data_IF_798734750133
#
_entry.id   IF_798734750133
#
_cell.length_a   1.000
_cell.length_b   1.000
_cell.length_c   1.000
_cell.angle_alpha   90.00
_cell.angle_beta   90.00
_cell.angle_gamma   90.00
#
_symmetry.space_group_name_H-M   'P 1'
#
loop_
_entity.id
_entity.type
_entity.pdbx_description
1 polymer ?
#
# COMPACT_ATOMS: atom_id res chain seq x y z
N UNK A 1 36.04 -1.79 7.12
CA UNK A 1 37.04 -1.89 5.98
C UNK A 1 36.60 -2.60 5.42
N UNK A 2 35.22 -2.40 4.45
CA UNK A 2 34.92 -2.71 3.53
C UNK A 2 34.55 -1.78 1.83
N UNK A 3 35.38 -2.19 1.37
CA UNK A 3 35.46 -1.51 0.25
C UNK A 3 34.32 -1.07 -1.06
N UNK A 4 34.32 0.43 -1.02
CA UNK A 4 33.56 1.15 -1.79
C UNK A 4 33.38 0.20 -3.03
N UNK A 5 32.50 0.40 -3.77
CA UNK A 5 32.52 0.82 -5.26
C UNK A 5 32.47 2.37 -5.10
N UNK A 6 33.84 2.36 -5.88
CA UNK A 6 34.09 3.98 -6.57
C UNK A 6 33.93 4.24 -7.75
N UNK A 7 32.54 4.54 -7.96
CA UNK A 7 32.36 5.39 -9.15
C UNK A 7 31.25 5.86 -9.37
N UNK A 8 31.02 7.21 -9.42
CA UNK A 8 29.99 7.98 -9.06
C UNK A 8 28.81 7.49 -10.29
N UNK A 9 27.73 7.26 -9.63
CA UNK A 9 26.34 6.60 -10.13
C UNK A 9 25.52 8.21 -10.89
N UNK A 10 25.97 7.68 -12.31
CA UNK A 10 25.13 8.61 -13.61
C UNK A 10 23.87 8.54 -13.12
N UNK A 11 23.03 9.52 -12.75
CA UNK A 11 22.12 9.88 -13.13
C UNK A 11 21.31 9.64 -14.58
N UNK A 12 21.03 8.58 -15.17
CA UNK A 12 20.79 8.25 -16.19
C UNK A 12 19.55 7.20 -16.42
N UNK A 13 18.73 7.48 -16.64
CA UNK A 13 17.28 7.43 -16.17
C UNK A 13 17.31 5.51 -16.88
N UNK A 14 16.40 4.63 -16.14
CA UNK A 14 15.89 3.87 -17.23
C UNK A 14 15.15 4.11 -18.36
N UNK A 15 16.14 3.22 -19.49
CA UNK A 15 15.49 3.72 -20.67
C UNK A 15 13.92 3.37 -21.13
N UNK A 16 13.18 2.74 -20.63
CA UNK A 16 12.05 2.16 -20.65
C UNK A 16 10.90 2.68 -19.77
N UNK A 17 11.29 3.56 -18.95
CA UNK A 17 10.76 4.71 -18.10
C UNK A 17 10.00 6.15 -19.17
N UNK A 18 8.66 6.01 -18.97
CA UNK A 18 8.52 7.41 -19.88
C UNK A 18 8.63 8.33 -19.03
N UNK A 19 9.21 9.81 -19.71
CA UNK A 19 9.47 10.68 -19.21
C UNK A 19 8.27 11.00 -18.18
N UNK A 20 8.85 11.37 -17.03
CA UNK A 20 7.76 11.93 -16.09
C UNK A 20 6.74 12.87 -16.48
N UNK A 21 5.80 13.16 -16.42
CA UNK A 21 4.40 14.44 -17.17
C UNK A 21 5.20 15.46 -15.80
N UNK A 22 4.50 16.40 -16.64
CA UNK A 22 4.64 17.52 -15.44
C UNK A 22 3.42 17.79 -14.46
N UNK A 23 3.76 17.78 -13.16
CA UNK A 23 2.73 17.87 -11.76
C UNK A 23 2.09 18.89 -12.49
N UNK A 24 0.56 18.70 -12.53
CA UNK A 24 -0.49 19.32 -12.88
C UNK A 24 -0.66 20.18 -11.34
N UNK A 25 -0.50 21.69 -11.01
CA UNK A 25 -1.48 22.40 -9.91
C UNK A 25 -2.60 22.13 -9.56
N UNK A 26 -3.63 21.55 -8.78
CA UNK A 26 -4.73 21.67 -8.64
C UNK A 26 -5.16 22.75 -7.74
N UNK A 27 -4.40 23.03 -6.49
CA UNK A 27 -4.26 24.11 -5.15
C UNK A 27 -3.26 24.83 -4.59
N UNK A 28 -3.58 26.00 -4.56
CA UNK A 28 -2.47 26.74 -3.75
C UNK A 28 -2.77 27.14 -2.44
N UNK A 29 -1.99 26.74 -1.06
CA UNK A 29 -2.16 27.17 -0.38
C UNK A 29 -2.35 28.77 0.17
N UNK A 30 -3.60 29.37 1.16
CA UNK A 30 -3.39 30.81 0.89
C UNK A 30 -2.29 30.96 2.29
N UNK A 31 -1.00 32.05 2.06
CA UNK A 31 0.05 31.82 2.94
C UNK A 31 0.74 31.63 2.75
N UNK A 32 1.39 30.61 1.48
CA UNK A 32 2.22 29.83 0.75
C UNK A 32 3.22 30.65 0.23
N UNK A 33 4.55 29.55 0.20
CA UNK A 33 5.34 29.90 -0.66
C UNK A 33 4.76 30.14 -2.04
N UNK A 34 4.21 29.11 -2.85
CA UNK A 34 3.52 28.74 -4.12
C UNK A 34 2.67 30.25 -4.32
N UNK A 35 2.04 30.66 -3.09
CA UNK A 35 0.88 31.85 -3.54
C UNK A 35 1.57 33.14 -3.94
N UNK A 36 2.95 33.34 -2.91
CA UNK A 36 4.08 34.55 -2.74
C UNK A 36 4.78 34.55 -4.50
N UNK A 37 4.72 33.19 -4.92
CA UNK A 37 5.73 32.99 -6.79
C UNK A 37 4.99 32.95 -7.23
N UNK A 38 3.19 33.47 -7.02
CA UNK A 38 2.40 33.38 -8.09
C UNK A 38 1.87 31.97 -8.88
N UNK A 39 1.91 31.02 -8.46
CA UNK A 39 1.19 29.43 -8.68
C UNK A 39 0.01 29.98 -8.72
N UNK A 40 -0.40 29.26 -9.88
CA UNK A 40 -1.91 29.03 -10.09
C UNK A 40 -2.77 27.84 -10.55
N UNK A 41 -4.08 27.11 -9.62
CA UNK A 41 -4.33 26.13 -10.68
C UNK A 41 -4.30 25.68 -12.30
N UNK A 42 -3.86 24.64 -12.51
CA UNK A 42 -3.20 24.25 -14.23
C UNK A 42 -1.95 24.78 -14.38
N UNK A 43 -1.24 25.48 -13.22
CA UNK A 43 0.11 25.99 -13.77
C UNK A 43 1.09 23.94 -13.50
N UNK A 44 2.17 23.57 -13.83
CA UNK A 44 2.91 22.44 -14.63
C UNK A 44 4.17 22.83 -14.11
N UNK A 45 3.99 21.99 -12.65
CA UNK A 45 5.65 21.96 -12.27
C UNK A 45 6.55 20.98 -12.88
N UNK A 46 7.59 21.13 -13.54
CA UNK A 46 8.18 19.83 -14.61
C UNK A 46 9.47 19.39 -14.01
N UNK A 47 10.34 20.41 -13.34
CA UNK A 47 11.53 19.97 -12.42
C UNK A 47 11.35 20.81 -11.05
N UNK A 48 12.09 19.70 -10.21
CA UNK A 48 13.09 21.01 -9.47
C UNK A 48 14.23 20.11 -9.22
N UNK A 49 15.43 21.39 -9.03
CA UNK A 49 16.89 21.12 -8.88
C UNK A 49 17.15 19.93 -10.47
N UNK A 50 16.57 20.47 -11.22
CA UNK A 50 16.76 19.82 -12.35
C UNK A 50 16.21 18.37 -12.56
N UNK A 51 15.68 17.60 -11.50
CA UNK A 51 14.93 16.53 -11.41
C UNK A 51 13.38 16.35 -11.77
N UNK A 52 13.36 15.74 -12.49
CA UNK A 52 11.18 15.46 -12.65
C UNK A 52 10.91 15.06 -11.81
N UNK A 53 10.48 14.96 -10.88
CA UNK A 53 9.33 13.96 -9.98
C UNK A 53 8.63 12.80 -10.92
N UNK A 54 8.97 11.95 -10.40
CA UNK A 54 8.09 10.80 -10.64
C UNK A 54 6.60 10.43 -9.87
N UNK A 55 6.56 11.09 -8.87
CA UNK A 55 5.32 11.20 -7.75
C UNK A 55 5.39 12.26 -6.52
N UNK A 56 4.67 12.74 -5.87
CA UNK A 56 4.71 13.00 -4.55
C UNK A 56 5.59 13.19 -3.68
N UNK A 57 6.07 11.62 -3.67
CA UNK A 57 7.22 10.87 -1.97
C UNK A 57 8.61 11.95 -3.26
N UNK A 58 9.06 11.76 -4.54
CA UNK A 58 9.47 12.55 -5.39
C UNK A 58 9.55 14.04 -4.94
N UNK A 59 8.94 14.49 -5.01
CA UNK A 59 8.19 15.91 -5.06
C UNK A 59 8.86 16.43 -3.39
N UNK A 60 7.99 16.01 -2.15
CA UNK A 60 8.55 15.99 -1.23
C UNK A 60 9.82 16.08 -1.02
N UNK A 61 10.45 14.82 -0.84
CA UNK A 61 12.03 14.53 -1.29
C UNK A 61 12.90 15.52 -2.14
N UNK A 62 12.19 16.17 -2.75
CA UNK A 62 13.43 17.77 -3.72
C UNK A 62 13.23 18.69 -2.84
N UNK A 63 11.88 18.86 -2.46
CA UNK A 63 11.23 20.09 -1.43
C UNK A 63 11.98 20.63 -0.16
N UNK A 64 12.51 19.37 0.53
CA UNK A 64 13.48 18.98 1.17
C UNK A 64 14.83 20.19 1.20
N UNK A 65 15.24 19.97 0.31
CA UNK A 65 16.07 21.42 0.48
C UNK A 65 15.63 22.89 0.52
N UNK A 66 17.34 23.55 0.70
CA UNK A 66 16.64 25.18 0.81
C UNK A 66 16.89 25.80 -0.51
N UNK A 67 17.67 25.35 -1.53
CA UNK A 67 17.88 26.37 -2.47
C UNK A 67 17.19 25.86 -3.73
N UNK A 68 16.06 25.88 -3.69
CA UNK A 68 15.47 25.24 -5.08
C UNK A 68 14.85 26.18 -6.19
N UNK A 69 16.06 25.54 -7.70
CA UNK A 69 15.40 25.90 -8.82
C UNK A 69 13.94 25.11 -9.39
N UNK A 70 13.42 25.73 -9.46
CA UNK A 70 11.71 25.44 -10.07
C UNK A 70 11.99 25.67 -11.60
N UNK A 71 11.26 24.66 -12.35
CA UNK A 71 11.06 24.73 -13.83
C UNK A 71 9.27 25.09 -13.92
N UNK A 72 8.52 25.81 -14.81
CA UNK A 72 6.91 25.82 -14.31
C UNK A 72 6.97 26.02 -15.55
N UNK A 73 6.01 25.26 -16.35
CA UNK A 73 4.64 25.68 -17.52
C UNK A 73 3.32 26.32 -17.18
N UNK A 74 3.22 27.50 -17.72
CA UNK A 74 1.80 27.96 -17.23
C UNK A 74 0.97 27.08 -18.41
N UNK A 75 -0.30 27.16 -18.24
CA UNK A 75 -1.69 26.55 -19.33
C UNK A 75 -1.36 26.85 -20.52
N UNK A 76 -0.70 28.08 -20.80
CA UNK A 76 -0.74 28.92 -22.12
C UNK A 76 0.85 28.17 -22.80
N UNK A 77 1.38 27.74 -22.07
CA UNK A 77 2.84 27.10 -22.50
C UNK A 77 4.01 28.03 -22.09
N UNK A 78 3.86 29.13 -21.57
CA UNK A 78 5.11 30.02 -21.00
C UNK A 78 5.62 29.71 -20.13
N UNK A 79 7.02 28.77 -20.29
CA UNK A 79 8.15 28.54 -19.48
C UNK A 79 8.68 29.30 -18.25
N UNK A 80 8.67 29.20 -16.99
CA UNK A 80 9.49 29.91 -16.26
C UNK A 80 10.28 29.29 -15.24
N UNK A 81 11.31 30.04 -14.89
CA UNK A 81 12.62 29.31 -14.03
C UNK A 81 12.60 29.94 -13.04
N UNK A 82 12.00 29.88 -11.71
CA UNK A 82 12.16 30.25 -10.80
C UNK A 82 12.94 29.68 -9.42
N UNK A 83 13.98 30.89 -8.83
CA UNK A 83 15.13 30.70 -7.81
C UNK A 83 14.55 31.36 -6.63
N UNK A 84 14.71 30.05 -5.26
CA UNK A 84 14.22 30.28 -4.25
C UNK A 84 15.10 30.08 -3.04
N UNK A 85 15.18 30.58 -1.95
CA UNK A 85 15.74 30.08 -0.70
C UNK A 85 14.78 29.68 0.32
N UNK A 86 14.35 29.38 1.11
CA UNK A 86 13.51 28.54 1.56
C UNK A 86 13.68 28.06 3.18
N UNK A 87 13.40 27.66 4.37
CA UNK A 87 13.79 26.84 5.52
C UNK A 87 12.84 25.26 4.60
N UNK A 88 13.92 24.24 4.92
CA UNK A 88 14.07 22.76 5.03
C UNK A 88 12.74 21.88 5.39
N UNK A 89 12.21 22.51 5.77
CA UNK A 89 10.81 22.17 6.60
C UNK A 89 9.76 22.68 5.88
N UNK A 90 9.47 23.92 5.52
CA UNK A 90 9.15 24.52 4.59
C UNK A 90 8.53 23.87 3.25
N UNK A 91 6.77 23.30 3.32
CA UNK A 91 6.15 22.75 1.99
C UNK A 91 6.01 24.40 0.76
N UNK A 92 5.68 24.09 -0.81
CA UNK A 92 5.36 24.91 -1.10
C UNK A 92 4.18 25.17 -1.35
N UNK A 93 3.21 24.32 -0.62
CA UNK A 93 1.82 24.63 -0.21
C UNK A 93 1.20 24.23 -1.61
N UNK A 94 1.92 23.52 -2.48
CA UNK A 94 1.27 23.28 -3.81
C UNK A 94 0.65 21.38 -3.86
N UNK A 95 -0.97 21.55 -3.96
CA UNK A 95 -1.64 20.30 -4.18
C UNK A 95 -1.48 20.10 -5.74
N UNK A 96 -1.93 19.17 -5.86
CA UNK A 96 -1.67 18.23 -7.71
C UNK A 96 -2.26 17.65 -7.84
N UNK A 97 -2.80 17.22 -8.63
CA UNK A 97 -4.15 16.62 -9.52
C UNK A 97 -4.11 14.75 -9.51
N UNK A 98 -2.92 14.70 -9.32
CA UNK A 98 -2.49 13.53 -9.32
C UNK A 98 -1.70 12.81 -8.49
N UNK A 99 -1.62 11.89 -7.86
CA UNK A 99 0.08 11.44 -6.80
C UNK A 99 1.12 10.76 -7.86
N UNK A 100 1.15 10.03 -9.03
CA UNK A 100 1.95 9.70 -9.81
C UNK A 100 2.34 10.62 -10.99
N UNK A 101 3.05 11.59 -11.63
CA UNK A 101 3.50 11.63 -12.57
C UNK A 101 3.90 10.79 -13.55
N UNK A 102 4.39 9.41 -13.66
CA UNK A 102 4.77 8.57 -14.63
C UNK A 102 3.68 7.53 -14.58
N UNK A 103 2.14 7.53 -14.07
CA UNK A 103 1.45 6.75 -14.10
C UNK A 103 1.21 5.81 -13.37
N UNK A 104 0.68 5.04 -13.33
CA UNK A 104 0.36 3.91 -12.16
C UNK A 104 0.74 2.38 -12.51
N UNK A 105 1.50 1.77 -11.80
CA UNK A 105 2.06 0.65 -12.38
C UNK A 105 0.74 -0.46 -12.06
N UNK A 106 0.43 -1.02 -13.16
CA UNK A 106 -0.87 -1.81 -13.45
C UNK A 106 -0.23 -3.68 -12.43
N UNK A 107 -1.14 -3.88 -11.74
CA UNK A 107 -1.31 -5.42 -11.28
C UNK A 107 -1.26 -6.37 -12.41
N UNK A 108 -0.35 -7.27 -12.15
CA UNK A 108 -0.05 -7.86 -13.08
C UNK A 108 -0.53 -9.62 -12.86
N UNK A 109 -1.09 -9.49 -11.46
CA UNK A 109 -1.69 -10.89 -11.13
C UNK A 109 -3.08 -11.21 -11.58
N UNK A 110 -3.52 -12.77 -11.58
CA UNK A 110 -4.94 -12.60 -11.96
C UNK A 110 -5.78 -13.60 -10.84
N UNK A 111 -5.63 -12.69 -10.23
CA UNK A 111 -6.37 -13.38 -8.71
C UNK A 111 -7.78 -13.95 -8.82
N UNK A 112 -8.50 -15.13 -8.86
CA UNK A 112 -9.45 -15.16 -9.52
C UNK A 112 -10.60 -14.36 -8.32
N UNK A 113 -10.20 -13.95 -6.98
CA UNK A 113 -11.11 -12.85 -5.94
C UNK A 113 -10.98 -11.51 -5.99
N UNK A 114 -9.87 -11.06 -7.36
CA UNK A 114 -9.68 -9.29 -7.60
C UNK A 114 -11.11 -8.89 -7.95
N UNK A 115 -11.28 -8.34 -6.98
CA UNK A 115 -12.43 -7.10 -6.71
C UNK A 115 -12.64 -6.35 -8.22
N UNK A 116 -11.72 -5.90 -9.03
CA UNK A 116 -11.77 -5.39 -10.01
C UNK A 116 -12.03 -6.12 -11.33
N UNK A 117 -12.05 -7.33 -11.82
CA UNK A 117 -12.43 -8.21 -12.41
C UNK A 117 -13.79 -8.89 -12.13
N UNK A 118 -14.07 -8.48 -11.05
CA UNK A 118 -15.64 -8.71 -10.58
C UNK A 118 -16.44 -7.39 -10.55
N UNK A 119 -16.19 -6.38 -11.37
CA UNK A 119 -17.12 -5.18 -11.39
C UNK A 119 -17.82 -5.50 -13.09
N UNK A 120 -18.92 -4.76 -12.94
CA UNK A 120 -19.73 -4.87 -14.00
C UNK A 120 -19.33 -4.25 -15.51
N UNK A 121 -19.34 -4.86 -16.38
CA UNK A 121 -19.20 -3.91 -17.48
C UNK A 121 -19.43 -2.38 -18.07
N UNK A 122 -18.99 -1.49 -18.48
CA UNK A 122 -19.39 -0.04 -18.99
C UNK A 122 -19.45 0.65 -18.08
N UNK A 123 -18.17 0.61 -17.06
CA UNK A 123 -17.82 1.44 -16.00
C UNK A 123 -16.82 2.73 -16.65
N UNK A 124 -16.53 3.53 -16.23
CA UNK A 124 -15.22 4.44 -16.15
C UNK A 124 -14.20 3.34 -16.58
N UNK A 125 -13.06 3.97 -17.45
CA UNK A 125 -11.99 2.95 -17.48
C UNK A 125 -11.54 2.86 -16.74
N UNK A 126 -11.27 4.20 -15.52
CA UNK A 126 -10.21 4.34 -14.54
C UNK A 126 -10.35 3.48 -13.46
N UNK A 127 -11.75 2.71 -13.07
CA UNK A 127 -12.48 1.73 -12.12
C UNK A 127 -12.20 0.48 -12.53
N UNK A 128 -11.40 0.42 -13.75
CA UNK A 128 -11.12 -1.13 -14.00
C UNK A 128 -9.38 -1.40 -13.69
N UNK A 129 -8.70 0.07 -13.56
CA UNK A 129 -7.26 -0.12 -13.30
C UNK A 129 -6.84 -0.65 -11.88
N UNK A 130 -6.38 -2.01 -12.26
CA UNK A 130 -5.66 -2.88 -10.87
C UNK A 130 -4.82 -1.96 -10.32
N UNK A 131 -4.38 -1.30 -9.09
CA UNK A 131 -3.01 -1.00 -8.64
C UNK A 131 -2.43 -2.04 -7.31
N UNK A 132 -1.14 -1.88 -8.10
CA UNK A 132 -0.01 -3.17 -7.31
C UNK A 132 1.45 -2.22 -6.98
N UNK A 133 0.78 -0.74 -6.73
CA UNK A 133 2.06 0.65 -6.56
C UNK A 133 2.24 0.73 -5.22
N UNK A 134 3.96 -0.13 -5.02
CA UNK A 134 4.13 0.22 -3.57
C UNK A 134 4.29 2.18 -3.37
N UNK A 135 4.13 3.23 -4.18
CA UNK A 135 3.46 4.44 -4.08
C UNK A 135 2.65 5.04 -3.55
N UNK A 136 1.38 4.24 -4.09
CA UNK A 136 0.23 4.20 -3.81
C UNK A 136 0.05 3.25 -2.51
N UNK A 137 0.67 2.77 -1.83
CA UNK A 137 0.40 2.17 -0.76
C UNK A 137 1.14 2.96 0.78
N UNK A 138 2.65 3.84 0.32
CA UNK A 138 2.60 4.26 0.98
C UNK A 138 2.24 5.34 1.38
N UNK A 139 1.78 6.34 0.52
CA UNK A 139 0.43 7.53 0.21
C UNK A 139 -0.73 7.38 1.02
N UNK A 140 -1.01 5.99 0.38
CA UNK A 140 -2.92 6.14 0.76
C UNK A 140 -3.08 4.97 1.56
N UNK A 141 -2.41 3.89 1.88
CA UNK A 141 -2.53 2.99 2.29
C UNK A 141 -3.16 1.86 1.58
N UNK A 142 -2.92 2.05 -0.18
CA UNK A 142 -3.38 1.07 -1.08
C UNK A 142 -2.62 -0.63 -0.33
N UNK A 143 -3.18 -1.31 -1.24
CA UNK A 143 -2.69 -3.01 -0.81
C UNK A 143 -1.93 -3.57 -1.85
N UNK A 144 -0.69 -3.90 -1.82
CA UNK A 144 0.60 -4.40 -3.03
C UNK A 144 0.49 -5.75 -2.55
N UNK A 145 0.65 -6.27 -3.48
CA UNK A 145 1.60 -7.97 -3.70
C UNK A 145 2.97 -8.44 -3.35
N UNK A 146 3.95 -6.97 -3.98
CA UNK A 146 5.29 -7.27 -3.90
C UNK A 146 5.85 -8.10 -5.64
N UNK A 147 4.62 -8.55 -6.18
CA UNK A 147 4.93 -9.09 -7.03
C UNK A 147 5.39 -8.44 -8.86
N UNK A 148 4.91 -7.22 -8.48
CA UNK A 148 5.24 -6.35 -9.69
C UNK A 148 6.83 -5.29 -9.43
N UNK A 149 6.94 -5.98 -8.31
CA UNK A 149 8.58 -4.57 -7.81
C UNK A 149 9.86 -5.06 -8.62
N UNK A 150 10.56 -4.17 -9.25
CA UNK A 150 11.84 -4.13 -10.08
C UNK A 150 13.10 -4.17 -8.89
N UNK A 151 14.12 -4.63 -9.34
CA UNK A 151 15.29 -4.48 -8.36
C UNK A 151 15.26 -2.49 -8.10
N UNK A 152 15.28 -1.81 -9.13
CA UNK A 152 15.07 -0.29 -8.80
C UNK A 152 13.90 0.18 -8.26
N UNK A 153 12.77 -0.39 -7.62
CA UNK A 153 11.49 -0.18 -6.62
C UNK A 153 12.43 -0.53 -5.57
N UNK A 154 12.99 -1.27 -5.10
CA UNK A 154 13.28 -2.20 -4.05
C UNK A 154 14.12 -1.44 -3.62
N UNK A 155 15.44 -1.29 -4.54
CA UNK A 155 16.36 0.27 -4.11
C UNK A 155 15.92 1.51 -3.70
N UNK A 156 14.80 1.68 -4.12
CA UNK A 156 14.25 3.49 -3.95
C UNK A 156 13.32 2.66 -2.68
N UNK A 157 12.72 2.28 -2.41
CA UNK A 157 12.09 1.58 -1.15
C UNK A 157 13.14 1.74 0.01
N UNK A 158 14.05 1.24 -0.22
CA UNK A 158 15.23 1.26 1.06
C UNK A 158 15.91 2.47 1.19
N UNK A 159 16.08 3.28 0.07
CA UNK A 159 16.84 4.50 0.36
C UNK A 159 16.25 5.29 0.72
N UNK A 160 14.60 5.50 -0.21
CA UNK A 160 13.80 6.52 0.78
C UNK A 160 13.18 6.17 1.86
N UNK A 161 13.41 4.92 2.49
CA UNK A 161 13.10 4.73 3.80
C UNK A 161 11.35 4.43 3.35
N UNK A 162 10.83 4.02 2.85
CA UNK A 162 9.14 3.94 2.38
C UNK A 162 8.63 2.81 3.18
N UNK A 163 7.91 3.39 4.07
CA UNK A 163 7.57 2.36 5.43
C UNK A 163 6.31 3.30 6.54
N UNK A 164 5.42 2.55 6.83
CA UNK A 164 4.91 1.09 6.58
C UNK A 164 4.34 1.26 4.82
N UNK A 165 4.18 -0.46 4.63
CA UNK A 165 3.68 -0.32 3.06
C UNK A 165 2.64 -1.31 3.21
N UNK A 166 1.75 -1.41 2.47
CA UNK A 166 0.02 -1.77 2.84
C UNK A 166 0.02 -3.68 2.04
N UNK A 167 0.72 -4.53 2.66
CA UNK A 167 1.05 -6.09 2.06
C UNK A 167 -0.42 -6.85 2.25
N UNK A 168 -0.53 -7.40 0.74
CA UNK A 168 -1.19 -8.64 0.60
C UNK A 168 -0.55 -9.80 0.56
N UNK A 169 -0.27 -10.37 1.49
CA UNK A 169 0.38 -11.86 1.65
C UNK A 169 -0.72 -13.18 1.00
N UNK A 170 -2.19 -13.03 1.55
CA UNK A 170 -3.16 -14.04 1.43
C UNK A 170 -2.38 -15.55 1.76
N UNK A 171 -1.11 -15.76 1.77
CA UNK A 171 -0.57 -17.63 2.64
C UNK A 171 1.09 -17.29 2.49
N UNK A 172 1.70 -18.10 3.37
CA UNK A 172 2.75 -18.16 3.01
C UNK A 172 3.47 -19.48 2.24
N UNK A 173 2.94 -19.80 2.54
CA UNK A 173 3.22 -21.60 1.77
C UNK A 173 3.04 -20.83 0.18
N UNK A 174 4.35 -21.19 -0.37
CA UNK A 174 5.15 -20.40 -1.78
C UNK A 174 3.94 -21.24 -2.66
N UNK A 175 3.33 -22.68 -2.76
CA UNK A 175 2.64 -22.93 -3.99
C UNK A 175 1.51 -22.44 -3.99
N UNK A 176 0.62 -22.82 -2.70
CA UNK A 176 -0.38 -21.93 -2.28
C UNK A 176 -0.96 -20.52 -3.32
N UNK A 177 0.60 -19.66 -2.85
CA UNK A 177 0.51 -18.04 -2.79
C UNK A 177 0.29 -18.19 -4.33
N UNK A 178 1.32 -18.88 -5.30
CA UNK A 178 1.05 -18.39 -6.38
C UNK A 178 -0.24 -18.67 -7.30
N UNK A 179 -0.58 -20.38 -6.26
CA UNK A 179 -1.98 -20.61 -6.80
C UNK A 179 -3.05 -19.37 -6.72
N UNK A 180 -3.06 -18.79 -5.36
CA UNK A 180 -3.86 -17.56 -5.24
C UNK A 180 -4.14 -16.63 -5.87
N UNK A 181 -2.60 -15.98 -6.38
CA UNK A 181 -2.09 -14.96 -6.90
C UNK A 181 -2.10 -14.94 -8.75
N UNK A 182 -2.00 -16.29 -9.32
CA UNK A 182 -2.08 -16.86 -10.45
C UNK A 182 -0.54 -16.39 -10.76
N UNK A 183 -0.08 -16.22 -10.12
CA UNK A 183 2.09 -15.49 -10.63
C UNK A 183 2.88 -16.56 -10.23
N UNK A 184 3.78 -17.14 -11.17
CA UNK A 184 4.73 -17.65 -10.77
C UNK A 184 5.75 -17.06 -9.51
N UNK A 185 6.07 -15.73 -9.47
CA UNK A 185 6.51 -14.86 -8.63
C UNK A 185 6.04 -14.85 -7.28
N UNK A 186 4.93 -15.15 -7.37
CA UNK A 186 4.38 -14.85 -5.73
C UNK A 186 4.75 -15.56 -4.32
N UNK A 187 5.70 -16.36 -4.86
CA UNK A 187 6.12 -17.75 -3.87
C UNK A 187 7.29 -17.13 -2.76
N UNK A 188 7.60 -15.99 -3.00
CA UNK A 188 8.83 -15.38 -2.86
C UNK A 188 8.02 -13.94 -1.29
N UNK A 189 7.67 -14.44 -0.71
CA UNK A 189 6.55 -13.50 0.31
C UNK A 189 7.47 -13.46 1.50
N UNK A 190 8.04 -14.34 1.73
CA UNK A 190 9.19 -14.64 3.03
C UNK A 190 10.27 -14.07 2.97
N UNK A 191 10.83 -14.54 1.75
CA UNK A 191 11.90 -13.72 1.79
C UNK A 191 11.55 -12.42 1.46
N UNK A 192 11.02 -11.52 1.15
CA UNK A 192 10.55 -10.39 1.02
C UNK A 192 10.38 -9.59 2.48
N UNK A 193 9.21 -10.40 2.93
CA UNK A 193 9.18 -9.97 4.56
C UNK A 193 10.65 -9.69 5.67
N UNK A 194 11.24 -10.87 5.10
CA UNK A 194 12.86 -10.70 5.95
C UNK A 194 13.36 -9.99 5.53
N UNK A 195 13.22 -9.34 4.23
CA UNK A 195 14.64 -8.38 3.28
C UNK A 195 13.49 -7.03 4.35
N UNK A 196 12.41 -7.06 4.61
CA UNK A 196 11.86 -5.72 5.09
C UNK A 196 12.58 -5.44 6.91
N UNK A 197 12.35 -6.79 7.33
CA UNK A 197 13.29 -6.87 8.33
C UNK A 197 14.60 -6.36 8.59
N UNK A 198 15.77 -7.01 7.84
CA UNK A 198 16.62 -6.28 7.63
C UNK A 198 17.42 -4.95 7.07
N UNK A 199 16.12 -4.56 6.50
CA UNK A 199 15.85 -3.13 6.27
C UNK A 199 15.63 -2.67 7.00
N UNK A 200 15.21 -2.45 8.12
CA UNK A 200 14.19 -1.85 9.27
C UNK A 200 13.24 -1.32 9.11
N UNK A 201 12.68 -1.56 7.61
CA UNK A 201 11.25 -1.38 7.46
C UNK A 201 10.00 -2.19 7.55
N UNK A 202 8.90 -1.49 7.81
CA UNK A 202 7.58 -2.49 8.03
C UNK A 202 6.63 -2.26 7.10
N UNK A 203 5.85 -3.48 7.03
CA UNK A 203 4.27 -3.25 6.45
C UNK A 203 3.41 -3.38 7.67
N UNK A 204 2.14 -3.37 7.05
CA UNK A 204 0.43 -3.70 7.49
C UNK A 204 0.32 -4.78 6.45
N UNK A 205 0.22 -6.35 7.08
CA UNK A 205 -0.28 -7.24 6.09
C UNK A 205 -1.81 -7.28 6.15
N UNK A 206 -2.38 -7.73 4.80
CA UNK A 206 -3.50 -8.46 4.88
C UNK A 206 -4.02 -9.97 4.21
N UNK A 207 -4.65 -10.65 4.37
CA UNK A 207 -4.81 -12.32 4.28
C UNK A 207 -6.64 -12.33 3.98
N UNK A 208 -7.03 -12.06 2.64
CA UNK A 208 -8.31 -12.61 2.38
C UNK A 208 -8.19 -13.86 2.16
N UNK A 209 -9.21 -14.37 2.99
CA UNK A 209 -9.84 -15.94 3.45
C UNK A 209 -10.37 -16.63 1.94
N UNK A 210 -9.74 -17.24 1.31
CA UNK A 210 -10.82 -18.25 0.02
C UNK A 210 -11.11 -19.51 0.48
N UNK A 211 -12.11 -19.79 0.71
CA UNK A 211 -12.99 -21.26 1.27
C UNK A 211 -11.95 -22.35 0.79
N UNK A 212 -11.78 -23.38 1.52
CA UNK A 212 -11.24 -24.65 0.60
C UNK A 212 -10.08 -24.64 -0.22
N UNK A 213 -9.30 -23.19 0.00
CA UNK A 213 -8.23 -22.73 -0.56
C UNK A 213 -7.27 -22.03 0.09
N UNK A 214 -7.06 -21.62 0.74
CA UNK A 214 -6.01 -21.12 1.99
C UNK A 214 -6.93 -20.52 3.75
N UNK A 215 -7.74 -20.93 3.92
CA UNK A 215 -8.30 -21.22 5.16
C UNK A 215 -8.12 -22.38 6.09
N UNK A 216 -8.32 -22.51 7.14
CA UNK A 216 -8.03 -23.67 8.21
C UNK A 216 -6.76 -23.71 8.80
N UNK A 217 -6.19 -24.78 8.32
CA UNK A 217 -4.84 -24.62 8.88
C UNK A 217 -3.81 -23.76 7.64
N UNK A 218 -3.79 -23.52 6.43
CA UNK A 218 -3.29 -22.67 6.04
C UNK A 218 -3.09 -21.19 6.27
N UNK A 219 -4.60 -20.71 6.99
CA UNK A 219 -4.63 -19.78 7.30
C UNK A 219 -3.84 -19.63 8.75
N UNK A 220 -3.95 -20.64 9.63
CA UNK A 220 -2.96 -20.47 10.66
C UNK A 220 -1.38 -20.50 10.63
N UNK A 221 -0.81 -21.40 9.53
CA UNK A 221 0.40 -21.24 8.87
C UNK A 221 0.70 -20.13 8.66
N UNK A 222 0.19 -19.53 7.69
CA UNK A 222 0.36 -17.57 7.45
C UNK A 222 0.28 -17.02 8.33
N UNK A 223 -0.54 -17.18 9.62
CA UNK A 223 -0.92 -16.10 10.62
C UNK A 223 0.72 -16.52 11.67
N UNK A 224 0.95 -17.50 11.59
CA UNK A 224 2.26 -18.07 12.83
C UNK A 224 3.25 -17.56 12.17
N UNK A 225 4.07 -17.88 10.44
CA UNK A 225 4.87 -17.84 9.64
C UNK A 225 4.91 -15.68 10.21
N UNK A 226 4.19 -15.29 9.51
CA UNK A 226 4.12 -13.52 10.07
C UNK A 226 4.45 -13.08 11.05
N UNK A 227 3.75 -14.13 12.19
CA UNK A 227 4.49 -13.66 13.58
C UNK A 227 5.39 -13.60 14.20
N UNK A 228 6.41 -14.47 13.20
CA UNK A 228 8.09 -14.65 13.35
C UNK A 228 8.54 -13.06 13.15
N UNK A 229 8.19 -12.20 12.75
CA UNK A 229 8.23 -10.75 12.19
C UNK A 229 7.72 -9.45 12.99
N UNK A 230 6.69 -10.32 13.89
CA UNK A 230 5.73 -9.23 14.47
C UNK A 230 6.38 -9.15 15.99
N UNK A 231 7.70 -9.10 16.13
CA UNK A 231 8.36 -9.21 17.81
C UNK A 231 9.13 -8.03 17.87
N UNK A 232 9.87 -8.11 18.62
CA UNK A 232 11.46 -7.03 19.62
C UNK A 232 10.97 -5.70 18.80
N UNK A 233 12.14 -4.58 19.25
CA UNK A 233 11.94 -3.14 18.89
C UNK A 233 11.53 -2.41 18.13
N UNK A 234 11.70 -3.55 16.59
CA UNK A 234 11.05 -2.58 15.51
C UNK A 234 10.53 -4.02 14.90
N UNK A 235 9.73 -4.61 14.83
CA UNK A 235 8.78 -5.56 14.17
C UNK A 235 9.01 -5.37 12.22
N UNK A 236 9.05 -6.10 11.59
CA UNK A 236 8.52 -5.69 10.29
C UNK A 236 6.89 -5.82 9.94
N UNK A 237 6.51 -6.67 11.02
CA UNK A 237 5.05 -6.95 10.72
C UNK A 237 4.04 -6.53 11.72
N UNK A 238 3.91 -5.17 11.44
CA UNK A 238 3.19 -4.20 12.26
C UNK A 238 1.92 -4.79 13.32
N UNK A 239 1.29 -4.86 11.79
CA UNK A 239 -0.84 -5.63 11.75
C UNK A 239 -0.75 -6.69 10.80
N UNK A 240 -1.86 -7.50 11.02
CA UNK A 240 -2.57 -8.37 9.90
C UNK A 240 -3.60 -8.06 10.11
N UNK A 241 -4.41 -7.73 8.56
CA UNK A 241 -5.90 -7.84 8.70
C UNK A 241 -6.61 -9.42 8.05
N UNK A 242 -7.57 -9.64 8.58
CA UNK A 242 -7.75 -11.15 8.24
C UNK A 242 -9.36 -10.91 7.57
N UNK A 243 -9.76 -10.73 6.72
CA UNK A 243 -10.59 -10.45 5.96
C UNK A 243 -11.69 -11.61 4.79
N UNK A 244 -12.61 -11.79 5.22
CA UNK A 244 -13.14 -13.04 4.17
C UNK A 244 -13.10 -12.46 2.71
N UNK A 245 -13.28 -13.27 1.61
CA UNK A 245 -13.48 -12.81 0.26
C UNK A 245 -14.50 -12.23 0.08
N UNK A 246 -14.43 -11.05 -0.50
CA UNK A 246 -16.06 -10.48 -0.98
C UNK A 246 -16.31 -11.22 -2.78
N UNK A 247 -17.02 -11.78 -2.72
CA UNK A 247 -17.69 -11.88 -4.33
C UNK A 247 -18.70 -11.22 -4.60
N UNK A 248 -18.88 -10.59 -5.78
CA UNK A 248 -20.25 -10.17 -6.55
C UNK A 248 -20.54 -11.26 -7.92
N UNK A 249 -21.84 -10.81 -7.84
CA UNK A 249 -22.76 -11.45 -8.64
C UNK A 249 -22.26 -11.19 -10.30
N UNK A 250 -21.38 -10.06 -10.54
CA UNK A 250 -20.48 -10.37 -11.78
C UNK A 250 -19.40 -11.27 -12.12
N UNK A 251 -18.93 -11.81 -11.23
CA UNK A 251 -17.84 -13.06 -11.20
C UNK A 251 -17.76 -13.53 -12.38
N UNK A 252 -16.69 -14.09 -13.09
CA UNK A 252 -16.80 -15.37 -14.08
C UNK A 252 -17.13 -16.43 -13.36
N UNK A 253 -17.96 -17.38 -14.27
CA UNK A 253 -18.38 -18.77 -14.16
C UNK A 253 -17.21 -19.50 -14.12
N UNK A 254 -17.24 -20.30 -12.99
CA UNK A 254 -16.13 -21.50 -12.49
C UNK A 254 -15.15 -20.99 -11.93
N UNK A 255 -14.78 -19.86 -11.58
CA UNK A 255 -13.86 -19.26 -10.91
C UNK A 255 -12.95 -20.08 -9.55
N UNK A 256 -13.78 -20.92 -9.34
CA UNK A 256 -13.54 -21.79 -8.28
C UNK A 256 -13.47 -21.30 -7.02
N UNK A 257 -13.69 -19.65 -6.35
CA UNK A 257 -14.56 -19.24 -5.29
C UNK A 257 -15.61 -20.11 -5.05
N UNK A 258 -16.11 -19.88 -3.64
CA UNK A 258 -16.97 -20.24 -2.90
C UNK A 258 -17.46 -19.03 -2.05
N UNK A 259 -18.78 -18.82 -1.63
CA UNK A 259 -19.22 -17.61 -0.69
C UNK A 259 -18.82 -18.05 0.63
N UNK A 260 -18.18 -17.02 1.69
CA UNK A 260 -18.05 -17.54 3.25
C UNK A 260 -19.56 -17.94 3.34
N UNK A 261 -19.46 -18.85 4.05
CA UNK A 261 -20.80 -19.32 4.83
C UNK A 261 -20.65 -18.76 6.58
N UNK A 262 -22.24 -18.80 7.09
CA UNK A 262 -22.14 -18.42 8.63
C UNK A 262 -20.84 -19.35 9.44
N UNK A 263 -21.36 -21.40 9.27
CA UNK A 263 -21.12 -22.01 9.58
C UNK A 263 -19.22 -21.95 9.47
N UNK A 264 -18.89 -21.59 8.21
CA UNK A 264 -17.09 -21.13 7.97
C UNK A 264 -16.67 -20.00 8.90
N UNK A 265 -17.12 -18.95 8.93
CA UNK A 265 -17.39 -17.59 9.51
C UNK A 265 -16.74 -18.22 11.36
N UNK A 266 -18.17 -18.78 11.58
CA UNK A 266 -17.47 -19.25 13.12
C UNK A 266 -16.10 -19.96 13.29
N UNK A 267 -15.98 -21.02 12.48
CA UNK A 267 -14.64 -21.98 12.34
C UNK A 267 -13.45 -20.86 12.38
N UNK A 268 -13.51 -20.05 11.48
CA UNK A 268 -12.09 -19.17 11.31
C UNK A 268 -12.04 -18.35 12.41
N UNK A 269 -13.14 -17.77 13.14
CA UNK A 269 -13.28 -16.84 14.09
C UNK A 269 -12.78 -17.81 15.33
N UNK A 270 -13.37 -19.07 15.55
CA UNK A 270 -12.76 -20.17 16.41
C UNK A 270 -11.32 -20.47 16.45
N UNK A 271 -10.68 -20.69 15.28
CA UNK A 271 -9.44 -20.46 15.17
C UNK A 271 -8.20 -19.62 15.00
N UNK A 272 -8.61 -18.16 14.97
CA UNK A 272 -7.77 -17.36 14.72
C UNK A 272 -8.20 -16.51 16.36
N UNK A 273 -8.71 -16.40 17.08
CA UNK A 273 -9.41 -15.78 18.48
C UNK A 273 -8.20 -16.23 19.69
N UNK A 274 -8.07 -17.46 19.35
CA UNK A 274 -6.81 -17.96 20.03
C UNK A 274 -5.76 -17.81 19.80
N UNK A 275 -5.25 -17.48 18.63
CA UNK A 275 -4.00 -16.84 18.44
C UNK A 275 -3.21 -15.05 18.72
N UNK A 276 -4.83 -14.57 18.87
CA UNK A 276 -4.63 -13.40 19.20
C UNK A 276 -4.66 -12.82 20.63
N UNK A 277 -4.94 -14.04 21.25
CA UNK A 277 -4.52 -14.03 22.81
C UNK A 277 -2.70 -14.57 22.72
N UNK A 278 -2.57 -15.40 22.03
CA UNK A 278 -1.40 -15.88 22.23
C UNK A 278 -0.37 -14.43 21.66
N UNK A 279 -1.11 -13.80 20.72
CA UNK A 279 -0.12 -12.67 20.22
C UNK A 279 0.05 -11.33 21.51
N UNK A 280 -1.67 -11.54 22.19
CA UNK A 280 -1.45 -10.14 22.97
C UNK A 280 -0.25 -10.73 24.40
N UNK A 281 -0.04 -11.82 24.64
CA UNK A 281 0.71 -12.41 25.96
C UNK A 281 2.46 -12.08 24.96
N UNK A 282 2.47 -12.13 23.80
CA UNK A 282 3.79 -12.20 23.02
C UNK A 282 4.23 -10.72 22.69
N UNK A 283 3.25 -9.79 22.48
CA UNK A 283 3.66 -8.86 21.75
C UNK A 283 3.06 -7.32 22.74
N UNK A 284 2.04 -8.08 23.20
CA UNK A 284 1.24 -6.57 23.88
C UNK A 284 -0.05 -6.15 23.14
N UNK A 285 -0.26 -6.70 22.08
CA UNK A 285 -1.33 -6.59 21.05
C UNK A 285 -1.84 -7.36 20.41
N UNK A 286 -3.15 -7.46 19.81
CA UNK A 286 -3.87 -8.94 19.19
C UNK A 286 -2.89 -8.94 17.85
N UNK A 287 -2.36 -8.13 17.47
CA UNK A 287 -1.50 -7.45 16.34
C UNK A 287 -1.90 -8.46 15.17
N UNK A 288 -3.28 -9.79 15.20
CA UNK A 288 -3.74 -10.01 13.98
C UNK A 288 -5.44 -10.11 14.08
N UNK A 289 -6.01 -9.20 13.29
CA UNK A 289 -7.64 -8.81 13.31
C UNK A 289 -8.48 -9.74 12.41
N UNK A 290 -9.22 -10.10 12.96
CA UNK A 290 -10.51 -10.51 11.87
C UNK A 290 -11.49 -8.94 11.88
N UNK A 291 -12.16 -9.32 10.35
CA UNK A 291 -12.59 -7.60 10.07
C UNK A 291 -14.09 -7.64 10.78
N UNK A 292 -14.87 -6.84 10.83
CA UNK A 292 -16.22 -6.80 11.44
C UNK A 292 -16.88 -7.60 10.21
N UNK A 293 -16.73 -7.98 9.22
CA UNK A 293 -17.52 -8.76 8.42
C UNK A 293 -17.96 -10.29 8.79
N UNK A 294 -16.21 -10.90 9.34
CA UNK A 294 -16.36 -11.98 10.06
C UNK A 294 -17.96 -12.27 11.06
N UNK A 295 -17.40 -11.57 12.15
CA UNK A 295 -18.78 -11.52 12.86
C UNK A 295 -19.98 -11.44 12.66
N UNK A 296 -20.54 -10.43 12.05
CA UNK A 296 -21.40 -9.90 10.55
C UNK A 296 -22.30 -11.94 10.26
N UNK A 297 -21.05 -11.99 9.27
CA UNK A 297 -21.30 -13.54 8.35
C UNK A 297 -21.71 -14.21 9.31
N UNK A 298 -20.89 -14.57 11.15
CA UNK A 298 -21.24 -15.21 11.95
C UNK A 298 -22.03 -15.57 12.46
N UNK A 299 -23.56 -13.88 12.27
CA UNK A 299 -24.49 -13.77 13.36
C UNK A 299 -23.76 -13.60 15.06
N UNK A 300 -22.77 -13.16 15.40
CA UNK A 300 -22.26 -12.50 16.51
C UNK A 300 -21.95 -11.44 16.59
N UNK A 301 -22.22 -11.21 17.67
CA UNK A 301 -21.84 -9.46 18.44
C UNK A 301 -20.19 -9.00 17.73
N UNK A 302 -20.45 -7.92 17.35
CA UNK A 302 -18.85 -7.22 17.10
C UNK A 302 -18.21 -7.58 18.24
N UNK A 303 -16.62 -7.62 18.15
CA UNK A 303 -16.00 -7.25 19.81
C UNK A 303 -16.22 -5.64 20.15
N UNK A 304 -15.96 -5.70 21.24
CA UNK A 304 -15.72 -4.23 21.83
C UNK A 304 -14.83 -3.40 21.72
N UNK A 305 -14.50 -2.13 21.43
CA UNK A 305 -13.52 -0.86 20.77
C UNK A 305 -12.59 -1.44 21.38
N UNK A 306 -12.43 -1.38 22.64
CA UNK A 306 -10.51 -2.17 23.15
C UNK A 306 -10.14 -3.11 22.38
N UNK A 307 -11.13 -3.83 21.92
CA UNK A 307 -10.12 -5.07 21.09
C UNK A 307 -9.73 -4.64 19.74
N UNK A 308 -9.81 -3.66 19.44
CA UNK A 308 -9.21 -3.33 18.10
C UNK A 308 -8.42 -2.14 18.53
N UNK A 309 -7.74 -1.69 19.79
CA UNK A 309 -6.40 -0.89 20.14
C UNK A 309 -6.65 0.01 19.17
N UNK A 310 -5.78 0.72 18.66
CA UNK A 310 -5.68 2.23 17.98
C UNK A 310 -6.29 2.12 16.22
N UNK A 311 -7.01 1.23 15.85
CA UNK A 311 -7.50 0.51 14.97
C UNK A 311 -6.72 0.42 13.24
N UNK A 312 -5.34 -0.22 13.35
CA UNK A 312 -4.46 0.02 12.54
C UNK A 312 -4.85 -0.17 11.42
N UNK A 313 -6.35 -1.25 10.89
CA UNK A 313 -6.58 -1.65 9.91
C UNK A 313 -7.53 -1.29 9.47
N UNK A 314 -8.42 -0.19 9.78
CA UNK A 314 -9.70 0.35 9.72
C UNK A 314 -9.96 0.33 8.24
N UNK A 315 -9.59 1.09 7.35
CA UNK A 315 -9.60 0.79 6.01
C UNK A 315 -9.72 -0.36 5.76
N UNK A 316 -8.98 -1.45 6.29
CA UNK A 316 -9.47 -2.95 5.77
C UNK A 316 -10.24 -3.71 6.77
N UNK A 317 -11.44 -3.08 6.86
CA UNK A 317 -12.72 -3.15 7.47
C UNK A 317 -12.67 -4.08 9.07
N UNK A 318 -11.09 -3.72 9.87
CA UNK A 318 -11.29 -3.92 10.98
C UNK A 318 -11.49 -3.33 11.68
N UNK A 319 -12.60 -2.95 12.88
CA UNK A 319 -13.18 -2.08 13.85
C UNK A 319 -13.94 -1.42 13.11
N UNK A 320 -14.33 -1.06 11.51
CA UNK A 320 -14.31 0.37 10.86
C UNK A 320 -16.27 0.41 11.22
N UNK A 321 -17.13 -0.74 11.26
CA UNK A 321 -18.11 -0.32 12.03
C UNK A 321 -18.44 -0.29 13.18
N UNK A 322 -17.68 -0.98 14.31
CA UNK A 322 -17.64 -0.50 15.65
C UNK A 322 -17.37 1.26 15.73
N UNK A 323 -15.91 1.41 14.79
CA UNK A 323 -15.96 2.87 14.90
C UNK A 323 -17.20 3.74 14.30
N UNK A 324 -17.83 3.46 13.73
CA UNK A 324 -19.06 4.15 13.11
C UNK A 324 -20.40 4.31 14.46
N UNK A 325 -20.57 3.21 14.89
CA UNK A 325 -21.40 2.91 15.54
C UNK A 325 -21.35 3.66 17.00
N UNK A 326 -19.90 4.24 17.49
CA UNK A 326 -19.65 4.83 18.35
C UNK A 326 -19.46 6.48 18.58
N UNK A 327 -19.58 6.78 16.96
CA UNK A 327 -19.52 8.13 16.44
C UNK A 327 -20.98 8.71 16.50
N UNK A 328 -22.16 7.50 16.49
CA UNK A 328 -23.36 8.10 16.33
C UNK A 328 -23.97 8.05 17.84
#
# INVERSE_FOLDING_TARGET
MWNEPSDGIPLNADPTAATPAAAVVESVESGSIGEELGFQPGDRLIAINGVRPRDLIDLRMLCGEEELRLEVEDPDGSLHQIELEKDADDGLGLGFTEALFDGLRQCTNRCPFCFIDQQPPGRRSSLYLKDDDYRLSFLYGSYLTLTNLTAADWERIERQRLSPLFVSVHATEPALRRRLLLNDRAGQILEQIAWFEQKRLQIHAQVVVCPGINDGEALLETLTDLARFGGGDWPAVLSVAVVPVGLTRFRPEGDGLVPVDPAMARRTIEAVEPLQQQFMQRFGSRWAWLSDEWYLMAGLPLPERFSYEDLPQQENGVGSIRAFLEEL
#
